data_IF_255573075692
#
_entry.id   IF_255573075692
#
_cell.length_a   1.000
_cell.length_b   1.000
_cell.length_c   1.000
_cell.angle_alpha   90.00
_cell.angle_beta   90.00
_cell.angle_gamma   90.00
#
_symmetry.space_group_name_H-M   'P 1'
#
loop_
_entity.id
_entity.type
_entity.pdbx_description
1 polymer ?
#
# COMPACT_ATOMS: atom_id res chain seq x y z
N UNK A 1 -17.32 6.33 -27.74
CA UNK A 1 -18.10 6.57 -26.11
C UNK A 1 -17.99 8.48 -25.46
N UNK A 2 -16.41 8.85 -25.83
CA UNK A 2 -16.31 10.31 -25.43
C UNK A 2 -16.95 11.12 -26.97
N UNK A 3 -16.82 11.10 -28.30
CA UNK A 3 -17.39 11.82 -29.66
C UNK A 3 -18.80 11.21 -29.35
N UNK A 4 -19.28 10.24 -29.05
CA UNK A 4 -20.75 10.71 -29.34
C UNK A 4 -21.58 11.26 -27.98
N UNK A 5 -20.77 11.45 -26.76
CA UNK A 5 -21.26 12.24 -25.67
C UNK A 5 -20.94 13.55 -26.21
N UNK A 6 -20.20 14.32 -26.92
CA UNK A 6 -19.76 14.94 -27.72
C UNK A 6 -20.91 15.52 -28.37
N UNK A 7 -21.12 14.95 -29.56
CA UNK A 7 -22.14 14.68 -30.58
C UNK A 7 -23.55 14.91 -30.13
N UNK A 8 -24.25 14.57 -28.98
CA UNK A 8 -25.14 14.03 -28.10
C UNK A 8 -25.61 15.62 -27.61
N UNK A 9 -24.43 15.84 -26.34
CA UNK A 9 -23.99 16.83 -25.87
C UNK A 9 -24.29 18.45 -26.20
N UNK A 10 -23.51 18.33 -27.69
CA UNK A 10 -23.82 19.99 -28.56
C UNK A 10 -22.55 20.99 -28.28
N UNK A 11 -21.86 20.57 -27.15
CA UNK A 11 -21.03 21.38 -25.97
C UNK A 11 -19.64 21.50 -26.31
N UNK A 12 -19.08 22.76 -26.98
CA UNK A 12 -17.64 22.35 -27.18
C UNK A 12 -17.17 22.26 -25.82
N UNK A 13 -17.58 22.64 -24.64
CA UNK A 13 -16.91 22.74 -23.14
C UNK A 13 -16.75 21.35 -22.84
N UNK A 14 -17.13 20.54 -23.58
CA UNK A 14 -16.57 18.99 -23.36
C UNK A 14 -14.73 18.51 -22.84
N UNK A 15 -14.64 18.10 -21.69
CA UNK A 15 -13.33 17.77 -21.17
C UNK A 15 -12.91 16.41 -20.87
N UNK A 16 -12.25 15.82 -21.52
CA UNK A 16 -11.54 14.92 -20.54
C UNK A 16 -10.59 15.00 -20.00
N UNK A 17 -10.69 14.22 -18.37
CA UNK A 17 -9.28 14.76 -17.20
C UNK A 17 -8.88 13.40 -17.02
N UNK A 18 -7.60 13.13 -17.40
CA UNK A 18 -7.13 12.06 -17.13
C UNK A 18 -6.08 11.95 -15.65
N UNK A 19 -6.96 11.04 -15.05
CA UNK A 19 -6.22 10.62 -13.49
C UNK A 19 -5.44 9.24 -13.25
N UNK A 20 -4.61 9.21 -12.82
CA UNK A 20 -3.75 8.17 -12.40
C UNK A 20 -3.65 7.95 -11.12
N UNK A 21 -4.21 6.79 -10.94
CA UNK A 21 -4.20 6.23 -9.55
C UNK A 21 -3.12 5.22 -8.70
N UNK A 22 -2.22 5.67 -8.32
CA UNK A 22 -1.16 4.96 -7.41
C UNK A 22 -1.23 4.38 -6.16
N UNK A 23 -1.20 3.10 -6.57
CA UNK A 23 -1.72 2.45 -4.97
C UNK A 23 -0.52 1.56 -4.29
N UNK A 24 -0.41 1.43 -3.36
CA UNK A 24 0.82 0.95 -2.50
C UNK A 24 0.32 -0.01 -2.47
N UNK A 25 -0.80 -0.99 -2.32
CA UNK A 25 -1.48 -2.36 -2.39
C UNK A 25 -2.87 -2.24 -2.40
N UNK A 26 -3.54 -2.31 -3.59
CA UNK A 26 -4.49 -2.18 -3.76
C UNK A 26 -5.52 -3.34 -3.30
N UNK A 27 -5.24 -4.29 -3.22
CA UNK A 27 -6.10 -5.68 -2.24
C UNK A 27 -5.89 -5.47 -0.53
N UNK A 28 -5.11 -4.30 -0.29
CA UNK A 28 -4.71 -4.66 1.16
C UNK A 28 -5.86 -3.58 2.03
N UNK A 29 -6.12 -3.91 2.98
CA UNK A 29 -7.10 -2.38 4.13
C UNK A 29 -5.80 -1.33 3.89
N UNK A 30 -5.80 -0.29 4.47
CA UNK A 30 -5.74 0.83 4.79
C UNK A 30 -4.28 1.15 3.67
N UNK A 31 -4.20 0.24 2.64
CA UNK A 31 -3.09 0.88 1.72
C UNK A 31 -3.19 2.65 1.18
N UNK A 32 -2.37 2.52 0.47
CA UNK A 32 -2.01 4.33 0.61
C UNK A 32 -2.48 4.30 -1.11
N UNK A 33 -3.60 5.72 -1.58
CA UNK A 33 -3.81 6.18 -2.58
C UNK A 33 -3.12 7.14 -2.89
N UNK A 34 -2.47 7.53 -3.82
CA UNK A 34 -2.19 8.94 -4.25
C UNK A 34 -2.68 8.87 -6.14
N UNK A 35 -3.73 10.42 -6.00
CA UNK A 35 -3.71 10.04 -7.30
C UNK A 35 -3.28 11.56 -8.20
N UNK A 36 -2.83 11.24 -9.42
CA UNK A 36 -2.33 12.90 -10.01
C UNK A 36 -3.27 12.75 -10.99
N UNK A 37 -3.75 14.09 -11.33
CA UNK A 37 -4.56 14.71 -12.07
C UNK A 37 -3.71 15.43 -13.10
N UNK A 38 -3.89 15.28 -14.57
CA UNK A 38 -3.22 15.32 -15.77
C UNK A 38 -3.95 16.77 -16.41
N UNK A 39 -3.23 17.07 -17.34
CA UNK A 39 -4.30 18.48 -18.13
C UNK A 39 -5.09 17.70 -18.88
N UNK A 40 -6.51 18.53 -18.98
CA UNK A 40 -7.62 18.41 -19.55
C UNK A 40 -7.65 18.25 -21.31
N UNK A 41 -7.77 17.15 -21.26
CA UNK A 41 -8.03 17.27 -23.21
C UNK A 41 -9.39 17.36 -23.89
N UNK A 42 -9.42 18.82 -24.09
CA UNK A 42 -10.57 19.20 -24.69
C UNK A 42 -11.26 18.66 -25.99
N UNK A 43 -11.92 18.10 -26.17
CA UNK A 43 -13.08 17.20 -27.33
C UNK A 43 -12.85 17.88 -28.54
N UNK A 44 -13.55 19.85 -28.38
CA UNK A 44 -13.43 20.62 -29.72
C UNK A 44 -12.33 20.58 -30.71
N UNK A 45 -11.15 20.49 -29.63
CA UNK A 45 -9.69 20.39 -30.77
C UNK A 45 -9.80 19.36 -31.99
N UNK A 46 -10.56 18.31 -31.47
CA UNK A 46 -10.68 16.83 -32.27
C UNK A 46 -11.76 16.76 -33.22
N UNK A 47 -12.66 17.32 -32.88
CA UNK A 47 -14.29 17.19 -33.49
C UNK A 47 -13.60 17.65 -35.34
N UNK A 48 -12.99 18.18 -35.50
CA UNK A 48 -12.87 18.59 -37.06
C UNK A 48 -12.11 17.45 -37.74
N UNK A 49 -11.24 16.54 -36.93
CA UNK A 49 -10.72 15.58 -37.76
C UNK A 49 -11.54 13.79 -37.55
N UNK A 50 -12.51 14.47 -36.65
CA UNK A 50 -13.32 13.47 -36.25
C UNK A 50 -14.40 13.77 -37.27
N UNK A 51 -14.71 14.33 -37.83
CA UNK A 51 -15.96 14.57 -39.16
C UNK A 51 -15.06 14.09 -40.02
N UNK A 52 -13.88 14.10 -40.54
CA UNK A 52 -13.58 13.74 -41.55
C UNK A 52 -13.09 12.29 -41.87
N UNK A 53 -12.30 11.61 -40.61
CA UNK A 53 -12.12 10.15 -39.98
C UNK A 53 -12.36 9.74 -38.84
N UNK A 54 -13.54 9.26 -38.16
CA UNK A 54 -14.22 9.06 -37.31
C UNK A 54 -12.98 7.89 -36.18
N UNK A 55 -12.80 6.77 -37.40
CA UNK A 55 -11.92 5.88 -36.68
C UNK A 55 -10.32 6.42 -36.48
N UNK A 56 -9.85 7.26 -36.85
CA UNK A 56 -8.41 7.67 -37.20
C UNK A 56 -8.59 8.57 -35.82
N UNK A 57 -9.30 9.44 -35.82
CA UNK A 57 -9.26 10.71 -34.53
C UNK A 57 -9.45 10.09 -33.59
N UNK A 58 -10.38 8.68 -32.98
CA UNK A 58 -10.65 7.98 -31.90
C UNK A 58 -9.26 7.29 -31.83
N UNK A 59 -8.60 6.57 -32.87
CA UNK A 59 -7.64 6.18 -32.50
C UNK A 59 -6.02 7.27 -31.48
N UNK A 60 -6.06 8.35 -32.64
CA UNK A 60 -5.56 9.30 -31.98
C UNK A 60 -5.64 10.28 -30.66
N UNK A 61 -7.06 10.02 -30.64
CA UNK A 61 -7.51 10.49 -28.84
C UNK A 61 -7.24 9.61 -27.75
N UNK A 62 -7.33 8.40 -28.28
CA UNK A 62 -6.85 7.19 -26.92
C UNK A 62 -5.14 6.97 -27.01
N UNK A 63 -4.48 7.11 -28.10
CA UNK A 63 -2.91 7.23 -28.26
C UNK A 63 -2.37 8.44 -27.73
N UNK A 64 -3.49 9.32 -27.52
CA UNK A 64 -2.68 10.88 -26.51
C UNK A 64 -3.51 10.49 -25.03
N UNK A 65 -4.42 9.70 -24.86
CA UNK A 65 -5.00 9.79 -23.44
C UNK A 65 -3.90 9.17 -22.60
N UNK A 66 -3.92 7.60 -23.37
CA UNK A 66 -2.56 6.42 -23.08
C UNK A 66 -1.39 7.49 -22.82
N UNK A 67 -0.71 8.01 -23.43
CA UNK A 67 0.45 9.11 -23.43
C UNK A 67 0.12 9.75 -21.94
N UNK A 68 -0.74 10.70 -22.07
CA UNK A 68 -1.17 11.52 -20.98
C UNK A 68 -1.49 10.61 -19.04
N UNK A 69 -1.99 9.27 -19.42
CA UNK A 69 -2.14 8.20 -17.93
C UNK A 69 -1.38 7.72 -17.82
N UNK A 70 -0.12 7.38 -18.57
CA UNK A 70 1.31 7.09 -18.25
C UNK A 70 2.00 7.94 -17.85
N UNK A 71 2.13 8.96 -17.82
CA UNK A 71 2.64 10.08 -17.13
C UNK A 71 2.30 10.30 -15.73
N UNK A 72 1.01 9.93 -15.65
CA UNK A 72 0.24 9.89 -14.07
C UNK A 72 0.71 8.81 -12.95
N UNK A 73 0.96 7.57 -13.49
CA UNK A 73 1.67 6.83 -12.75
C UNK A 73 2.68 5.83 -13.11
N UNK A 74 3.15 5.00 -12.23
CA UNK A 74 4.56 4.33 -11.98
C UNK A 74 4.60 3.30 -13.10
N UNK A 75 4.90 3.15 -14.30
CA UNK A 75 4.83 2.62 -15.71
C UNK A 75 6.08 1.63 -15.52
N UNK A 76 6.09 0.76 -15.36
CA UNK A 76 7.39 -0.65 -15.09
C UNK A 76 6.87 -1.26 -16.63
N UNK A 77 8.01 -0.52 -17.22
CA UNK A 77 7.70 -1.41 -19.19
C UNK A 77 8.37 -2.84 -19.39
N UNK A 78 9.08 -3.13 -18.68
CA UNK A 78 9.65 -5.19 -18.30
C UNK A 78 8.91 -5.43 -17.08
N UNK A 79 7.75 -6.59 -17.47
CA UNK A 79 7.17 -7.19 -16.38
C UNK A 79 7.95 -8.34 -15.15
N UNK A 80 8.83 -8.39 -15.83
CA UNK A 80 9.81 -9.25 -15.10
C UNK A 80 10.29 -8.32 -13.93
N UNK A 81 10.36 -6.96 -13.80
CA UNK A 81 10.92 -5.80 -12.83
C UNK A 81 10.04 -5.44 -12.24
N UNK A 82 8.71 -5.61 -11.93
CA UNK A 82 7.69 -5.60 -11.25
C UNK A 82 7.76 -5.91 -9.85
N UNK A 83 8.56 -7.40 -9.54
CA UNK A 83 8.71 -7.75 -8.18
C UNK A 83 10.33 -6.78 -7.45
N UNK A 84 10.71 -6.24 -8.22
CA UNK A 84 12.30 -5.51 -8.08
C UNK A 84 11.73 -4.29 -7.84
N UNK A 85 11.35 -3.67 -8.49
CA UNK A 85 11.08 -2.16 -7.86
C UNK A 85 9.99 -2.14 -6.51
N UNK A 86 9.04 -3.28 -6.54
CA UNK A 86 8.64 -2.99 -5.20
C UNK A 86 9.25 -3.29 -4.00
N UNK A 87 10.35 -4.64 -4.41
CA UNK A 87 11.41 -4.69 -3.15
C UNK A 87 12.44 -3.78 -3.28
N UNK A 88 12.55 -3.11 -4.06
CA UNK A 88 13.78 -2.13 -3.57
C UNK A 88 12.88 -0.59 -3.80
N UNK A 89 11.47 -0.40 -3.55
CA UNK A 89 11.48 0.71 -2.94
C UNK A 89 11.12 0.61 -1.19
N UNK A 90 11.07 -0.59 -0.98
CA UNK A 90 11.13 -1.19 0.33
C UNK A 90 12.44 -0.60 1.17
N UNK A 91 13.37 -0.39 0.45
CA UNK A 91 14.68 -0.60 0.85
C UNK A 91 15.13 1.10 0.78
N UNK A 92 14.94 1.99 -0.54
CA UNK A 92 15.47 3.13 -0.71
C UNK A 92 14.54 3.96 -0.28
N UNK A 93 13.12 3.74 -0.16
CA UNK A 93 12.05 5.01 -0.18
C UNK A 93 12.28 6.18 1.67
N UNK A 94 12.84 5.59 2.60
CA UNK A 94 13.12 6.26 3.74
C UNK A 94 14.42 7.02 3.32
N UNK A 95 15.74 6.52 2.97
CA UNK A 95 16.82 6.89 2.98
C UNK A 95 16.90 8.09 1.63
N UNK A 96 15.62 7.74 0.57
CA UNK A 96 15.91 8.94 -0.29
C UNK A 96 15.22 10.39 -0.13
N UNK A 97 13.96 9.75 0.70
CA UNK A 97 13.63 11.15 1.43
C UNK A 97 14.39 11.43 2.51
N UNK A 98 15.17 11.31 3.24
CA UNK A 98 15.91 11.55 4.26
C UNK A 98 17.28 12.39 3.62
N UNK A 99 17.52 11.99 2.37
CA UNK A 99 18.73 12.30 1.71
C UNK A 99 18.29 13.64 1.32
N UNK A 100 16.98 14.04 0.54
CA UNK A 100 17.03 15.04 -0.08
C UNK A 100 15.79 16.22 1.00
N UNK A 101 15.81 15.59 2.68
CA UNK A 101 14.97 16.39 3.29
C UNK A 101 13.76 16.61 2.99
N UNK A 102 13.06 15.75 2.30
CA UNK A 102 11.63 15.56 1.90
C UNK A 102 11.10 15.07 3.47
N UNK A 103 9.84 15.32 3.44
CA UNK A 103 8.92 14.90 4.24
C UNK A 103 7.87 13.60 3.44
N UNK A 104 7.60 13.16 4.71
CA UNK A 104 7.17 11.36 4.26
C UNK A 104 5.68 11.90 3.98
N UNK A 105 5.57 12.29 2.56
CA UNK A 105 3.88 12.44 1.83
C UNK A 105 3.84 11.82 0.98
N UNK A 106 2.65 11.76 0.59
CA UNK A 106 2.21 10.71 -0.68
C UNK A 106 3.08 11.33 -1.87
N UNK A 107 2.90 12.38 -2.33
CA UNK A 107 3.59 13.20 -3.26
C UNK A 107 5.51 12.82 -3.39
N UNK A 108 5.93 13.18 -2.34
CA UNK A 108 7.32 13.23 -2.50
C UNK A 108 7.61 11.28 -2.57
N UNK A 109 6.46 10.24 -1.60
CA UNK A 109 6.43 8.59 -2.02
C UNK A 109 6.29 8.82 -3.73
N UNK A 110 5.78 9.15 -4.04
CA UNK A 110 5.26 9.01 -5.86
C UNK A 110 6.31 9.10 -6.52
N UNK A 111 6.85 10.34 -6.29
CA UNK A 111 8.18 11.08 -7.05
C UNK A 111 9.60 10.01 -6.85
N UNK A 112 9.86 9.28 -5.50
CA UNK A 112 10.47 8.70 -5.01
C UNK A 112 10.19 7.09 -6.12
N UNK A 113 9.07 6.59 -5.94
CA UNK A 113 8.82 5.38 -6.40
C UNK A 113 8.89 5.63 -8.25
N UNK A 114 8.75 6.75 -8.70
CA UNK A 114 8.39 7.00 -10.47
C UNK A 114 10.37 7.15 -10.37
N UNK A 115 10.72 7.75 -9.65
CA UNK A 115 11.97 8.27 -10.12
C UNK A 115 13.00 7.10 -9.79
N UNK A 116 12.73 6.00 -9.04
CA UNK A 116 13.27 4.51 -9.33
C UNK A 116 12.95 4.00 -10.40
N UNK A 117 11.01 3.62 -10.48
CA UNK A 117 11.17 3.08 -11.51
C UNK A 117 11.42 3.12 -13.25
N UNK A 118 11.93 4.89 -13.52
CA UNK A 118 12.08 5.25 -14.18
C UNK A 118 14.13 4.74 -14.54
N UNK A 119 14.74 4.85 -12.96
CA UNK A 119 16.27 4.51 -13.10
C UNK A 119 16.29 2.83 -13.49
N UNK A 120 15.33 1.80 -13.11
CA UNK A 120 14.79 0.29 -13.48
C UNK A 120 14.86 0.37 -14.72
N UNK A 121 13.81 1.35 -15.64
CA UNK A 121 13.62 1.10 -16.95
C UNK A 121 14.70 1.30 -17.85
N UNK A 122 15.54 2.00 -17.00
CA UNK A 122 16.63 2.67 -17.71
C UNK A 122 17.73 1.59 -17.91
N UNK A 123 18.31 1.49 -16.39
CA UNK A 123 18.90 0.10 -16.84
C UNK A 123 18.34 -1.07 -17.35
N UNK A 124 17.72 -1.78 -17.55
CA UNK A 124 16.85 -2.73 -18.16
C UNK A 124 17.13 -2.41 -19.81
N UNK A 125 17.18 -1.07 -20.25
CA UNK A 125 17.62 -0.69 -21.64
C UNK A 125 18.80 -0.77 -22.18
N UNK A 126 19.57 -0.43 -20.99
CA UNK A 126 21.26 -0.12 -21.24
C UNK A 126 22.07 -1.38 -20.69
N UNK A 127 21.77 -1.95 -19.94
CA UNK A 127 22.58 -3.24 -19.45
C UNK A 127 21.64 -3.96 -18.70
N UNK A 128 20.87 -5.17 -19.55
CA UNK A 128 19.79 -5.91 -18.89
C UNK A 128 20.44 -6.46 -17.80
N UNK A 129 21.71 -7.63 -18.14
CA UNK A 129 22.57 -8.05 -17.57
C UNK A 129 22.79 -7.89 -16.59
N UNK A 130 23.06 -6.42 -16.11
CA UNK A 130 23.21 -5.93 -14.50
C UNK A 130 21.63 -5.68 -13.74
N UNK A 131 20.62 -5.46 -14.47
CA UNK A 131 19.66 -5.74 -14.11
C UNK A 131 19.15 -6.87 -13.61
N UNK A 132 19.15 -8.52 -14.32
CA UNK A 132 19.10 -9.55 -14.22
C UNK A 132 19.57 -9.63 -13.13
N UNK A 133 20.82 -9.89 -12.37
CA UNK A 133 21.68 -9.63 -11.74
C UNK A 133 20.94 -8.77 -9.91
N UNK A 134 20.70 -7.73 -10.00
CA UNK A 134 20.34 -6.87 -8.97
C UNK A 134 19.13 -7.66 -8.59
N UNK A 135 17.70 -7.99 -9.89
CA UNK A 135 16.90 -8.55 -9.70
C UNK A 135 17.26 -9.96 -8.73
N UNK A 136 17.84 -10.63 -8.89
CA UNK A 136 18.05 -12.17 -8.39
C UNK A 136 18.87 -11.63 -7.05
N UNK A 137 19.76 -10.60 -6.65
CA UNK A 137 20.17 -10.06 -5.84
C UNK A 137 19.09 -9.72 -4.72
N UNK A 138 18.16 -9.08 -4.94
CA UNK A 138 17.05 -8.49 -4.49
C UNK A 138 16.29 -9.32 -4.00
N UNK A 139 16.01 -10.46 -4.43
CA UNK A 139 14.99 -11.38 -4.86
C UNK A 139 15.64 -12.56 -3.49
N UNK A 140 17.00 -12.67 -3.58
CA UNK A 140 17.53 -13.77 -2.48
C UNK A 140 17.40 -12.85 -1.13
N UNK A 141 17.60 -11.62 -1.47
CA UNK A 141 17.32 -10.81 -0.06
C UNK A 141 16.33 -10.65 0.64
N UNK A 142 15.06 -10.47 -0.17
CA UNK A 142 13.55 -10.53 0.14
C UNK A 142 13.35 -11.77 0.46
N UNK A 143 13.50 -13.12 0.09
CA UNK A 143 13.37 -14.10 0.18
C UNK A 143 14.30 -14.69 1.71
N UNK A 144 15.16 -14.31 2.03
CA UNK A 144 15.96 -14.32 3.05
C UNK A 144 15.33 -13.76 4.62
N UNK A 145 14.51 -13.00 4.21
CA UNK A 145 14.06 -12.19 5.12
C UNK A 145 12.40 -12.83 5.45
N UNK A 146 11.62 -12.96 4.05
CA UNK A 146 10.39 -14.03 4.45
C UNK A 146 10.49 -15.25 5.22
N UNK A 147 11.66 -16.02 4.81
CA UNK A 147 11.82 -17.33 5.55
C UNK A 147 12.13 -17.06 7.07
N UNK A 148 13.05 -15.88 7.39
CA UNK A 148 13.14 -15.54 8.66
C UNK A 148 12.18 -14.73 9.41
N UNK A 149 11.03 -14.53 8.34
CA UNK A 149 9.88 -13.58 9.20
C UNK A 149 10.12 -11.89 9.55
N UNK A 150 11.51 -11.76 8.68
CA UNK A 150 12.07 -10.33 8.90
C UNK A 150 11.15 -9.16 8.49
N UNK A 151 11.33 -8.13 8.20
CA UNK A 151 10.84 -6.96 6.93
C UNK A 151 12.49 -6.52 7.27
N UNK A 152 12.42 -5.19 5.74
CA UNK A 152 13.27 -4.33 5.50
C UNK A 152 13.43 -3.52 6.62
N UNK A 153 12.30 -2.94 6.80
CA UNK A 153 12.60 -1.51 7.78
C UNK A 153 13.36 -2.20 9.07
N UNK A 154 13.61 -3.38 9.43
CA UNK A 154 14.26 -3.57 10.83
C UNK A 154 15.63 -4.30 10.69
N UNK A 155 16.22 -4.39 9.16
CA UNK A 155 17.56 -3.88 8.56
C UNK A 155 17.65 -2.47 8.43
N UNK A 156 17.27 -2.02 7.84
CA UNK A 156 17.76 -0.85 7.87
C UNK A 156 18.25 0.28 8.59
N UNK A 157 19.77 0.48 8.29
CA UNK A 157 20.34 0.97 9.17
C UNK A 157 20.35 2.70 9.94
N UNK A 158 19.14 3.43 9.01
CA UNK A 158 18.33 4.54 9.78
C UNK A 158 17.63 4.03 11.06
N UNK A 159 17.20 2.41 11.62
CA UNK A 159 16.20 2.18 12.40
C UNK A 159 17.33 1.97 13.44
N UNK A 160 18.24 1.20 13.07
CA UNK A 160 19.31 0.65 14.10
C UNK A 160 19.31 1.07 15.49
N UNK A 161 19.33 2.23 15.80
CA UNK A 161 18.89 2.79 17.48
C UNK A 161 17.52 1.67 17.85
N UNK A 162 16.32 1.44 17.41
CA UNK A 162 15.46 1.06 17.99
C UNK A 162 15.54 -0.33 17.90
N UNK A 163 16.39 -1.20 16.98
CA UNK A 163 17.00 -2.74 17.23
C UNK A 163 17.80 -3.08 18.56
N UNK A 164 17.13 -2.49 19.61
CA UNK A 164 18.51 -2.88 20.81
C UNK A 164 17.58 -4.04 21.65
N UNK A 165 18.38 -4.43 22.91
CA UNK A 165 17.64 -5.34 24.02
C UNK A 165 16.62 -3.99 24.56
N UNK A 166 17.43 -3.02 25.04
CA UNK A 166 16.74 -2.36 26.24
C UNK A 166 14.90 -1.59 25.25
N UNK A 167 14.73 -1.54 23.82
CA UNK A 167 13.80 -1.12 23.25
C UNK A 167 12.92 -2.49 23.42
N UNK A 168 13.54 -3.64 23.35
CA UNK A 168 12.62 -4.86 23.20
C UNK A 168 12.10 -5.13 24.54
N UNK A 169 12.97 -4.87 25.24
CA UNK A 169 12.77 -4.96 27.27
C UNK A 169 11.35 -4.08 27.02
N UNK A 170 11.31 -2.62 26.96
CA UNK A 170 10.52 -1.82 27.26
C UNK A 170 9.32 -2.07 25.97
N UNK A 171 9.53 -2.31 24.70
CA UNK A 171 8.05 -3.03 24.62
C UNK A 171 7.63 -4.13 24.91
N UNK A 172 8.32 -4.95 25.26
CA UNK A 172 7.30 -6.35 26.29
C UNK A 172 6.86 -5.90 27.52
N UNK A 173 7.10 -4.74 27.50
CA UNK A 173 6.46 -4.12 28.92
C UNK A 173 4.97 -3.23 28.58
N UNK A 174 5.28 -2.55 27.57
CA UNK A 174 4.14 -2.05 26.94
C UNK A 174 3.16 -3.45 26.43
N UNK A 175 3.83 -4.37 26.14
CA UNK A 175 2.84 -5.35 25.53
C UNK A 175 2.39 -5.87 26.47
N UNK A 176 2.88 -6.52 27.67
CA UNK A 176 1.82 -6.89 28.87
C UNK A 176 0.96 -5.60 29.10
N UNK A 177 0.96 -4.48 29.55
CA UNK A 177 0.01 -3.16 29.94
C UNK A 177 -0.85 -2.95 28.70
N UNK A 178 -0.80 -3.35 27.43
CA UNK A 178 -2.02 -2.92 26.54
C UNK A 178 -2.83 -4.45 26.27
N UNK A 179 -2.32 -5.65 27.08
CA UNK A 179 -2.75 -6.69 26.75
C UNK A 179 -4.35 -6.86 27.01
N UNK A 180 -4.56 -6.19 28.00
CA UNK A 180 -5.85 -6.69 28.50
C UNK A 180 -7.27 -6.02 27.52
N UNK A 181 -6.76 -4.42 27.14
CA UNK A 181 -7.52 -3.54 25.78
C UNK A 181 -7.51 -4.68 24.56
N UNK A 182 -6.24 -5.02 24.26
CA UNK A 182 -6.18 -5.54 23.11
C UNK A 182 -7.13 -6.73 22.98
N UNK A 183 -6.92 -7.18 23.85
CA UNK A 183 -7.99 -8.26 24.10
C UNK A 183 -9.70 -8.37 23.67
N UNK A 184 -10.54 -7.36 24.68
CA UNK A 184 -11.26 -7.00 24.59
C UNK A 184 -11.83 -6.46 23.16
N UNK A 185 -10.82 -5.69 22.55
CA UNK A 185 -10.98 -5.59 20.91
C UNK A 185 -10.92 -6.81 20.09
N UNK A 186 -9.97 -7.39 20.70
CA UNK A 186 -9.85 -8.16 19.55
C UNK A 186 -10.96 -9.34 19.55
N UNK A 187 -11.63 -9.49 20.59
CA UNK A 187 -13.15 -10.34 20.78
C UNK A 187 -13.85 -9.82 20.50
N UNK A 188 -14.54 -8.53 20.43
CA UNK A 188 -15.92 -7.44 19.94
C UNK A 188 -15.24 -7.55 18.40
N UNK A 189 -14.20 -7.63 17.90
CA UNK A 189 -13.76 -6.95 15.94
C UNK A 189 -13.41 -8.35 15.64
N UNK A 190 -12.43 -9.37 16.55
CA UNK A 190 -12.26 -10.58 15.19
C UNK A 190 -13.71 -11.17 14.64
N UNK A 191 -14.67 -11.60 15.50
CA UNK A 191 -15.88 -12.68 14.57
C UNK A 191 -16.29 -11.68 13.58
N UNK A 192 -17.16 -9.83 13.68
CA UNK A 192 -17.04 -9.49 12.02
C UNK A 192 -16.14 -9.14 11.12
N UNK A 193 -14.83 -9.14 11.48
CA UNK A 193 -13.61 -8.88 10.80
C UNK A 193 -13.59 -10.54 9.98
N UNK A 194 -14.11 -11.64 10.43
CA UNK A 194 -13.44 -12.54 9.83
C UNK A 194 -14.61 -13.61 9.08
N UNK A 195 -16.26 -13.10 9.19
CA UNK A 195 -17.07 -13.26 8.59
C UNK A 195 -16.83 -12.32 7.29
N UNK A 196 -16.95 -10.98 7.75
CA UNK A 196 -16.70 -10.18 6.42
C UNK A 196 -15.25 -10.28 5.21
N UNK A 197 -14.55 -10.83 5.43
CA UNK A 197 -13.29 -11.72 5.34
C UNK A 197 -13.95 -12.59 4.19
N UNK A 198 -14.41 -13.96 5.15
CA UNK A 198 -14.85 -14.66 4.36
C UNK A 198 -16.14 -14.29 3.18
N UNK A 199 -16.60 -13.59 3.71
CA UNK A 199 -18.27 -13.26 2.97
C UNK A 199 -17.55 -12.68 2.35
N UNK A 200 -16.95 -11.15 1.83
CA UNK A 200 -16.12 -11.08 0.67
C UNK A 200 -15.31 -12.02 -0.45
N UNK A 201 -14.32 -12.80 0.29
CA UNK A 201 -13.92 -13.76 -0.70
C UNK A 201 -14.76 -15.30 -1.35
N UNK A 202 -15.91 -15.35 -0.75
CA UNK A 202 -16.55 -15.90 -1.19
C UNK A 202 -17.22 -15.67 -2.41
N UNK A 203 -17.60 -14.41 -2.34
CA UNK A 203 -18.28 -13.56 -3.78
C UNK A 203 -17.47 -12.95 -4.90
N UNK A 204 -15.87 -12.36 -4.18
CA UNK A 204 -14.89 -12.22 -5.51
C UNK A 204 -14.35 -13.08 -5.54
N UNK A 205 -14.51 -14.18 -6.26
CA UNK A 205 -13.40 -15.06 -6.54
C UNK A 205 -12.66 -14.80 -7.92
N UNK A 206 -13.15 -13.84 -8.50
CA UNK A 206 -12.10 -13.39 -9.95
C UNK A 206 -11.91 -12.32 -10.17
N UNK A 207 -12.56 -11.20 -9.78
CA UNK A 207 -12.05 -9.52 -9.81
C UNK A 207 -11.82 -9.19 -8.82
N UNK A 208 -10.26 -8.93 -8.45
CA UNK A 208 -9.57 -8.34 -7.02
C UNK A 208 -9.78 -7.08 -7.31
N UNK A 209 -10.40 -6.74 -7.81
CA UNK A 209 -10.95 -5.15 -8.33
C UNK A 209 -12.08 -4.44 -7.25
N UNK A 210 -12.60 -5.41 -7.50
CA UNK A 210 -14.07 -5.85 -6.63
C UNK A 210 -14.14 -5.55 -5.21
N UNK A 211 -12.85 -5.91 -4.57
CA UNK A 211 -12.81 -6.83 -3.80
C UNK A 211 -12.97 -5.73 -2.75
N UNK A 212 -12.12 -4.85 -2.72
CA UNK A 212 -12.20 -3.54 -1.73
C UNK A 212 -13.56 -2.71 -1.49
N UNK A 213 -14.02 -2.47 -2.50
CA UNK A 213 -15.82 -2.30 -2.53
C UNK A 213 -16.63 -3.09 -1.74
N UNK A 214 -16.86 -4.47 -2.24
CA UNK A 214 -17.53 -5.60 -1.44
C UNK A 214 -16.48 -5.94 0.29
N UNK A 215 -15.60 -5.96 0.53
CA UNK A 215 -15.05 -6.19 2.02
C UNK A 215 -15.55 -4.85 2.45
N UNK A 216 -16.08 -3.73 1.73
CA UNK A 216 -16.25 -2.45 2.96
C UNK A 216 -17.59 -2.47 3.16
N UNK A 217 -18.74 -2.90 2.38
CA UNK A 217 -19.97 -3.36 2.19
C UNK A 217 -20.20 -3.91 3.25
N UNK A 218 -19.46 -5.51 2.97
CA UNK A 218 -20.06 -7.12 4.04
C UNK A 218 -19.64 -6.21 5.48
N UNK A 219 -18.28 -6.11 5.16
CA UNK A 219 -17.82 -4.98 7.03
C UNK A 219 -18.69 -4.30 7.34
N UNK A 220 -18.98 -3.24 6.41
CA UNK A 220 -20.48 -2.45 7.19
C UNK A 220 -21.55 -2.84 8.24
N UNK A 221 -22.32 -3.80 7.01
CA UNK A 221 -23.58 -4.10 7.47
C UNK A 221 -22.85 -5.52 8.93
N UNK A 222 -21.59 -6.16 8.30
CA UNK A 222 -21.98 -7.55 9.73
C UNK A 222 -21.55 -6.91 10.53
N UNK A 223 -20.77 -6.20 11.00
CA UNK A 223 -20.45 -5.14 11.83
C UNK A 223 -21.39 -4.24 12.98
N UNK A 224 -22.13 -3.48 11.91
CA UNK A 224 -23.64 -3.46 12.35
C UNK A 224 -24.39 -4.35 13.17
N UNK A 225 -24.70 -5.67 12.54
CA UNK A 225 -25.25 -6.75 13.01
C UNK A 225 -24.98 -7.11 14.60
N UNK A 226 -23.52 -7.36 14.18
CA UNK A 226 -22.48 -8.24 15.65
C UNK A 226 -22.75 -7.00 16.65
N UNK A 227 -22.86 -5.83 16.65
CA UNK A 227 -22.28 -4.33 17.31
C UNK A 227 -24.02 -4.62 18.03
N UNK A 228 -25.16 -4.15 17.29
CA UNK A 228 -26.56 -4.65 17.49
C UNK A 228 -26.49 -6.09 18.61
N UNK A 229 -25.82 -7.36 18.20
CA UNK A 229 -25.77 -8.58 19.19
C UNK A 229 -25.47 -8.26 20.71
N UNK A 230 -23.99 -7.35 20.57
CA UNK A 230 -23.20 -7.18 21.72
C UNK A 230 -24.48 -6.31 22.35
N UNK A 231 -24.95 -5.32 22.03
CA UNK A 231 -25.94 -3.98 22.75
C UNK A 231 -26.80 -5.05 23.45
N UNK A 232 -27.60 -5.90 22.83
CA UNK A 232 -28.33 -6.59 23.61
C UNK A 232 -28.03 -7.62 24.53
N UNK A 233 -27.12 -8.14 24.24
CA UNK A 233 -25.95 -9.37 25.20
C UNK A 233 -25.86 -8.64 26.49
N UNK A 234 -25.68 -7.04 26.37
CA UNK A 234 -24.68 -6.36 27.13
C UNK A 234 -26.15 -6.06 28.12
N UNK A 235 -26.80 -5.46 27.30
CA UNK A 235 -28.13 -4.78 28.00
C UNK A 235 -28.95 -6.04 29.31
N UNK A 236 -28.71 -7.55 28.59
CA UNK A 236 -29.49 -8.48 29.90
C UNK A 236 -29.03 -8.79 31.42
N UNK A 237 -27.45 -7.98 31.01
CA UNK A 237 -26.64 -7.81 32.81
C UNK A 237 -26.58 -6.65 32.93
N UNK A 238 -27.20 -5.30 32.09
CA UNK A 238 -27.10 -4.44 32.80
C UNK A 238 -28.42 -4.12 33.47
N UNK A 239 -28.54 -2.58 34.30
CA UNK A 239 -29.79 -2.12 35.18
C UNK A 239 -30.37 -1.09 34.19
N UNK A 240 -29.71 -0.85 33.45
CA UNK A 240 -30.05 0.64 32.73
C UNK A 240 -29.43 0.60 31.40
N UNK A 241 -30.14 1.56 30.27
CA UNK A 241 -29.46 1.43 28.85
C UNK A 241 -28.23 2.01 28.52
N UNK A 242 -27.68 2.70 29.77
CA UNK A 242 -26.41 3.94 29.72
C UNK A 242 -25.37 2.78 29.56
N UNK A 243 -25.18 1.67 30.26
CA UNK A 243 -24.16 0.88 30.63
C UNK A 243 -23.76 -0.03 29.49
N UNK A 244 -24.52 -1.13 28.24
CA UNK A 244 -24.53 -0.98 27.30
C UNK A 244 -24.37 -0.23 26.42
N UNK A 245 -24.83 1.18 26.24
CA UNK A 245 -24.19 2.75 25.10
C UNK A 245 -22.87 2.71 25.50
N UNK A 246 -22.56 2.73 26.64
CA UNK A 246 -21.17 3.28 27.32
C UNK A 246 -20.25 2.31 26.84
N UNK A 247 -20.32 0.85 26.97
CA UNK A 247 -19.56 -0.33 26.74
C UNK A 247 -19.75 -0.54 25.09
N UNK A 248 -20.39 -0.50 24.12
CA UNK A 248 -19.91 0.27 22.96
C UNK A 248 -19.46 0.64 22.66
N UNK A 249 -18.79 1.86 23.20
CA UNK A 249 -18.44 2.63 22.57
C UNK A 249 -16.66 2.55 23.63
N UNK A 250 -16.41 2.18 24.23
CA UNK A 250 -15.13 1.25 25.00
C UNK A 250 -14.94 -0.02 23.92
N UNK A 251 -16.00 -1.02 23.46
CA UNK A 251 -15.61 -2.15 22.53
C UNK A 251 -14.78 -1.87 21.30
N UNK A 252 -15.72 -0.32 20.76
CA UNK A 252 -14.98 0.14 19.45
C UNK A 252 -13.70 0.92 19.61
N UNK A 253 -13.30 1.66 20.77
CA UNK A 253 -12.24 2.27 20.87
C UNK A 253 -11.10 1.06 20.89
N UNK A 254 -11.23 0.39 22.14
CA UNK A 254 -10.56 -0.87 22.20
C UNK A 254 -10.30 -2.07 20.93
N UNK A 255 -11.43 -1.87 20.13
CA UNK A 255 -11.14 -2.57 18.47
C UNK A 255 -10.27 -1.67 17.95
N UNK A 256 -10.55 -0.47 17.95
CA UNK A 256 -9.27 0.49 17.23
C UNK A 256 -7.73 0.09 17.67
N UNK A 257 -7.76 0.30 19.30
CA UNK A 257 -6.72 0.25 19.86
C UNK A 257 -5.99 -1.08 19.82
N UNK A 258 -6.95 -2.69 19.36
CA UNK A 258 -6.25 -3.46 19.02
C UNK A 258 -5.87 -3.82 17.96
N UNK A 259 -6.05 -3.38 16.73
CA UNK A 259 -5.85 -3.24 15.61
C UNK A 259 -4.42 -2.28 15.60
N UNK A 260 -4.37 -1.07 16.24
CA UNK A 260 -3.05 -0.42 16.26
C UNK A 260 -2.29 -1.61 16.77
N UNK A 261 -2.35 -1.78 18.12
CA UNK A 261 -1.71 -2.46 18.75
C UNK A 261 -1.11 -4.35 18.07
N UNK A 262 -1.86 -4.51 17.52
CA UNK A 262 -1.63 -5.84 17.01
C UNK A 262 0.00 -5.94 15.84
N UNK A 263 -0.24 -4.48 14.97
CA UNK A 263 0.84 -4.21 14.31
C UNK A 263 2.19 -3.73 15.40
N UNK A 264 2.29 -3.24 16.41
CA UNK A 264 3.08 -3.09 17.39
C UNK A 264 3.48 -4.11 17.62
N UNK A 265 3.04 -5.40 17.95
CA UNK A 265 3.33 -6.29 18.88
C UNK A 265 3.83 -7.54 17.67
N UNK A 266 3.69 -7.33 16.04
CA UNK A 266 4.35 -7.56 14.91
C UNK A 266 5.61 -7.03 14.49
N UNK A 267 6.13 -5.93 15.19
CA UNK A 267 6.88 -5.25 15.29
C UNK A 267 7.96 -5.66 16.25
N UNK A 268 7.38 -5.95 17.37
CA UNK A 268 8.41 -6.07 18.59
C UNK A 268 8.90 -8.11 18.27
N UNK A 269 7.72 -8.71 17.82
CA UNK A 269 8.26 -10.28 17.60
C UNK A 269 9.50 -9.86 16.57
N UNK A 270 9.36 -8.91 15.40
CA UNK A 270 10.38 -8.33 14.52
C UNK A 270 11.68 -8.42 15.06
N UNK A 271 11.82 -7.31 16.36
CA UNK A 271 12.85 -7.01 16.50
C UNK A 271 13.60 -8.06 17.84
N UNK A 272 12.76 -8.70 18.10
CA UNK A 272 13.09 -10.27 19.02
C UNK A 272 13.74 -10.96 17.94
N UNK A 273 13.35 -11.21 17.19
CA UNK A 273 14.11 -12.53 16.19
C UNK A 273 15.55 -11.88 15.44
N UNK A 274 15.52 -10.32 15.42
CA UNK A 274 16.62 -9.75 15.06
C UNK A 274 17.57 -9.61 15.83
N UNK A 275 17.31 -9.31 16.82
CA UNK A 275 17.99 -9.42 18.66
C UNK A 275 18.56 -10.81 19.15
N UNK A 276 18.07 -11.84 18.84
CA UNK A 276 18.25 -13.05 18.63
C UNK A 276 18.99 -13.67 18.38
N UNK A 277 19.10 -13.54 17.07
CA UNK A 277 20.21 -13.94 15.74
C UNK A 277 21.05 -12.89 15.41
N UNK A 278 22.34 -12.24 15.60
CA UNK A 278 23.30 -11.21 15.42
C UNK A 278 24.00 -11.20 14.17
N UNK A 279 24.27 -13.18 13.74
CA UNK A 279 25.14 -13.32 12.81
C UNK A 279 23.88 -13.16 11.52
N UNK A 280 22.81 -13.34 11.81
CA UNK A 280 21.94 -13.32 11.03
C UNK A 280 21.42 -12.43 10.29
N UNK A 281 21.52 -11.04 11.45
CA UNK A 281 21.24 -9.46 11.07
C UNK A 281 22.61 -9.44 10.30
N UNK A 282 23.72 -9.60 10.64
CA UNK A 282 24.93 -9.07 10.54
C UNK A 282 24.38 -9.24 8.53
N UNK A 283 24.58 -10.78 8.04
CA UNK A 283 24.28 -11.12 6.82
C UNK A 283 23.07 -10.79 6.27
N UNK A 284 22.02 -10.31 6.89
CA UNK A 284 21.14 -9.21 5.88
C UNK A 284 21.45 -8.06 5.76
N UNK A 285 22.02 -7.40 7.03
CA UNK A 285 22.94 -5.98 6.43
C UNK A 285 23.80 -5.82 5.48
N UNK A 286 24.67 -6.71 5.29
CA UNK A 286 25.71 -6.75 4.28
C UNK A 286 24.47 -6.94 2.64
N UNK A 287 24.31 -7.90 3.13
CA UNK A 287 23.72 -8.03 1.89
C UNK A 287 22.53 -6.93 1.15
N UNK A 288 21.81 -6.42 2.16
CA UNK A 288 21.09 -5.10 2.31
C UNK A 288 21.78 -3.94 1.52
N UNK A 289 22.98 -3.71 1.99
CA UNK A 289 23.93 -2.80 1.58
C UNK A 289 24.94 -2.99 0.58
N UNK A 290 25.18 -3.76 -0.07
CA UNK A 290 25.55 -4.63 -1.61
C UNK A 290 24.59 -3.61 -2.59
N UNK A 291 23.44 -4.11 -2.27
CA UNK A 291 22.17 -3.85 -2.98
C UNK A 291 21.77 -2.39 -3.22
N UNK A 292 22.02 -1.33 -1.70
CA UNK A 292 21.45 -0.18 -1.58
C UNK A 292 23.07 0.33 -2.27
N UNK A 293 24.16 -0.56 -2.51
CA UNK A 293 25.47 0.44 -3.09
C UNK A 293 25.09 0.64 -4.78
N UNK A 294 24.86 -0.75 -5.61
CA UNK A 294 24.36 -0.77 -6.48
C UNK A 294 23.26 0.33 -7.02
N UNK A 295 22.26 0.62 -6.57
CA UNK A 295 20.88 1.03 -6.45
C UNK A 295 21.51 2.72 -6.69
N UNK A 296 21.99 3.04 -5.58
CA UNK A 296 22.16 4.63 -4.97
C UNK A 296 23.67 5.11 -6.59
N UNK A 297 24.47 3.38 -6.73
CA UNK A 297 25.67 4.10 -7.34
C UNK A 297 24.55 4.02 -9.44
N UNK A 298 23.59 3.96 -9.37
CA UNK A 298 22.91 4.59 -10.59
C UNK A 298 22.36 6.37 -10.53
N UNK A 299 22.34 6.35 -9.06
CA UNK A 299 21.73 7.29 -9.16
C UNK A 299 22.32 8.62 -8.86
N UNK A 300 22.30 10.14 -9.32
CA UNK A 300 22.71 11.28 -8.70
C UNK A 300 21.50 11.60 -7.85
N UNK A 301 20.68 11.28 -7.11
CA UNK A 301 19.21 11.32 -6.62
C UNK A 301 20.11 11.57 -5.08
#
# INVERSE_FOLDING_TARGET
MVFGAYEHLNTKDLIVVPVGLNYSAPSKMRSKLFYNVGNPIRISDLAGAHKENPARTQKQFLELLDSRMRELVTHIKNKENDALVVELEAMVMKDWLKRKNLKNSLENEFEVTSHLTELINNLNELEPEKTAILRQNSHDYHTLLRKNKLRDWIIDPLNRKKISYNNLIFRYILTILGLLSYMIGWLSSYLPYKLSETATKKVVKRNKEFYASMALGFGTFIFIFVFIGWFFLLYTFSPNIIYPLVSLVVLLLSSRFALLFHFFMLKTNGIARAVKDPNLYKTLSEKRLEIMEVVNGLTNF
#
